data_IF_463173415008
#
_entry.id   IF_463173415008
#
_cell.length_a   1.000
_cell.length_b   1.000
_cell.length_c   1.000
_cell.angle_alpha   90.00
_cell.angle_beta   90.00
_cell.angle_gamma   90.00
#
_symmetry.space_group_name_H-M   'P 1'
#
loop_
_entity.id
_entity.type
_entity.pdbx_description
1 polymer ?
#
# COMPACT_ATOMS: atom_id res chain seq x y z
N UNK A 1 -23.97 -38.07 7.56
CA UNK A 1 -24.54 -37.81 6.21
C UNK A 1 -22.92 -38.21 5.31
N UNK A 2 -22.91 -38.71 4.16
CA UNK A 2 -22.03 -39.12 3.53
C UNK A 2 -21.68 -38.24 2.11
N UNK A 3 -21.13 -36.85 1.85
CA UNK A 3 -21.44 -36.48 0.98
C UNK A 3 -20.07 -37.13 0.21
N UNK A 4 -20.41 -37.78 -1.17
CA UNK A 4 -19.72 -38.20 -2.08
C UNK A 4 -19.80 -36.99 -3.10
N UNK A 5 -18.15 -36.86 -3.12
CA UNK A 5 -17.51 -35.82 -4.22
C UNK A 5 -17.55 -36.57 -5.26
N UNK A 6 -17.84 -35.57 -6.40
CA UNK A 6 -17.67 -36.22 -7.95
C UNK A 6 -16.26 -35.90 -8.44
N UNK A 7 -15.53 -36.20 -8.93
CA UNK A 7 -14.53 -35.83 -9.37
C UNK A 7 -14.53 -35.00 -11.16
N UNK A 8 -14.42 -34.18 -10.80
CA UNK A 8 -14.77 -33.29 -12.90
C UNK A 8 -13.57 -33.46 -13.15
N UNK A 9 -13.00 -34.52 -14.08
CA UNK A 9 -12.19 -34.44 -15.09
C UNK A 9 -12.25 -33.60 -15.72
N UNK A 10 -11.29 -32.18 -15.67
CA UNK A 10 -11.61 -31.27 -16.80
C UNK A 10 -10.14 -31.86 -17.88
N UNK A 11 -10.84 -32.56 -18.79
CA UNK A 11 -9.70 -32.77 -19.67
C UNK A 11 -10.35 -32.08 -21.39
N UNK A 12 -8.85 -31.08 -21.80
CA UNK A 12 -9.10 -31.11 -23.23
C UNK A 12 -9.22 -29.64 -23.53
N UNK A 13 -8.75 -29.09 -24.82
CA UNK A 13 -8.08 -29.05 -26.08
C UNK A 13 -6.98 -28.16 -26.00
N UNK A 14 -5.85 -28.09 -26.15
CA UNK A 14 -4.22 -27.49 -26.69
C UNK A 14 -4.88 -27.32 -28.07
N UNK A 15 -5.35 -26.17 -28.57
CA UNK A 15 -5.17 -26.34 -30.20
C UNK A 15 -4.17 -25.14 -30.58
N UNK A 16 -2.96 -25.94 -31.04
CA UNK A 16 -1.92 -25.03 -31.93
C UNK A 16 -3.07 -24.85 -32.93
N UNK A 17 -2.80 -23.59 -33.75
CA UNK A 17 -3.14 -23.16 -34.96
C UNK A 17 -2.50 -22.02 -35.40
N UNK A 18 -1.15 -22.00 -35.71
CA UNK A 18 -1.12 -21.27 -37.28
C UNK A 18 -1.11 -21.70 -38.28
N UNK A 19 -1.80 -20.74 -39.61
CA UNK A 19 -0.53 -19.20 -39.68
C UNK A 19 -1.80 -18.52 -40.79
N UNK A 20 -0.78 -17.37 -40.78
CA UNK A 20 -0.88 -16.58 -41.68
C UNK A 20 -1.40 -15.06 -42.00
N UNK A 21 0.08 -14.33 -42.94
CA UNK A 21 0.02 -13.03 -43.22
C UNK A 21 -1.18 -12.67 -44.30
N UNK A 22 -1.65 -11.70 -43.38
CA UNK A 22 -2.88 -10.76 -44.86
C UNK A 22 -1.86 -9.22 -44.11
N UNK A 23 -1.26 -8.15 -44.92
CA UNK A 23 -1.78 -7.84 -46.35
C UNK A 23 -2.47 -6.86 -46.21
N UNK A 24 -2.26 -5.67 -45.50
CA UNK A 24 -2.74 -4.35 -45.62
C UNK A 24 -1.72 -3.60 -46.31
N UNK A 25 -1.52 -3.21 -47.48
CA UNK A 25 -1.20 -1.94 -47.99
C UNK A 25 -1.98 -0.50 -47.65
N UNK A 26 -1.26 0.35 -47.04
CA UNK A 26 -1.94 1.89 -47.09
C UNK A 26 -1.03 2.34 -47.66
N UNK A 27 -1.24 2.91 -48.72
CA UNK A 27 -0.61 3.86 -49.51
C UNK A 27 -1.45 5.52 -50.13
N UNK A 28 -0.94 6.01 -48.76
CA UNK A 28 -1.85 7.45 -48.67
C UNK A 28 -1.12 8.25 -48.26
N UNK A 29 -0.53 8.87 -49.08
CA UNK A 29 -0.07 10.64 -49.36
C UNK A 29 -0.67 11.73 -48.37
N UNK A 30 -0.12 12.32 -48.05
CA UNK A 30 -0.48 13.76 -47.26
C UNK A 30 -0.70 14.02 -46.24
N UNK A 31 -0.18 15.10 -45.24
CA UNK A 31 0.84 16.02 -46.00
C UNK A 31 1.01 16.90 -44.68
N UNK A 32 2.43 17.54 -45.17
CA UNK A 32 2.49 19.09 -44.31
C UNK A 32 2.96 18.63 -43.02
N UNK A 33 4.00 18.49 -42.57
CA UNK A 33 5.33 19.71 -41.89
C UNK A 33 4.28 20.55 -40.91
N UNK A 34 4.48 20.47 -39.73
CA UNK A 34 3.77 21.80 -38.73
C UNK A 34 5.60 21.77 -37.65
N UNK A 35 6.83 22.23 -38.22
CA UNK A 35 7.78 22.79 -38.11
C UNK A 35 7.14 23.81 -36.41
N UNK A 36 7.13 23.19 -35.48
CA UNK A 36 6.77 24.19 -33.90
C UNK A 36 8.10 24.35 -33.34
N UNK A 37 8.65 25.40 -33.70
CA UNK A 37 9.87 25.57 -32.62
C UNK A 37 8.91 26.52 -31.77
N UNK A 38 9.21 25.87 -30.58
CA UNK A 38 8.74 27.20 -29.32
C UNK A 38 10.02 26.86 -28.49
N UNK A 39 11.35 27.37 -28.98
CA UNK A 39 11.97 28.08 -27.61
C UNK A 39 11.82 29.25 -26.71
N UNK A 40 11.00 28.71 -25.51
CA UNK A 40 10.37 29.35 -24.71
C UNK A 40 11.45 29.64 -23.57
N UNK A 41 12.68 30.13 -23.50
CA UNK A 41 13.62 30.78 -22.83
C UNK A 41 13.19 31.37 -21.64
N UNK A 42 12.28 30.82 -20.40
CA UNK A 42 11.68 31.34 -19.50
C UNK A 42 12.92 31.47 -18.28
N UNK A 43 13.45 32.12 -18.49
CA UNK A 43 14.96 32.62 -17.05
C UNK A 43 13.74 32.89 -16.13
N UNK A 44 12.71 32.43 -15.31
CA UNK A 44 12.76 32.88 -13.88
C UNK A 44 13.56 33.26 -12.70
N UNK A 45 14.48 34.08 -12.69
CA UNK A 45 15.37 34.28 -11.60
C UNK A 45 14.52 34.73 -10.27
N UNK A 46 14.19 33.72 -9.59
CA UNK A 46 13.81 34.10 -8.53
C UNK A 46 14.49 33.81 -6.82
N UNK A 47 15.38 34.86 -6.84
CA UNK A 47 16.04 35.09 -5.47
C UNK A 47 15.23 35.33 -4.42
N UNK A 48 15.12 34.57 -3.34
CA UNK A 48 15.18 35.26 -1.88
C UNK A 48 15.44 33.47 -0.62
N UNK A 49 17.12 34.12 -0.75
CA UNK A 49 17.94 33.16 0.51
C UNK A 49 17.17 33.79 1.73
N UNK A 50 16.01 32.69 2.54
CA UNK A 50 15.73 33.26 3.29
C UNK A 50 16.53 32.30 4.78
N UNK A 51 17.07 33.08 4.82
CA UNK A 51 18.40 33.04 6.38
C UNK A 51 18.14 33.11 7.18
N UNK A 52 17.09 32.30 7.87
CA UNK A 52 16.28 31.96 9.18
C UNK A 52 17.34 31.34 10.50
N UNK A 53 18.01 32.40 10.81
CA UNK A 53 18.74 32.08 12.15
C UNK A 53 17.87 32.20 13.25
N UNK A 54 17.10 30.98 13.60
CA UNK A 54 16.19 30.85 14.91
C UNK A 54 17.40 29.96 15.64
N UNK A 55 18.41 30.89 15.91
CA UNK A 55 19.16 30.44 17.16
C UNK A 55 17.93 29.92 18.95
N UNK A 56 17.43 29.12 19.19
CA UNK A 56 17.18 28.78 20.26
C UNK A 56 17.96 27.92 21.05
N UNK A 57 19.13 28.17 21.96
CA UNK A 57 19.85 27.50 22.76
C UNK A 57 18.89 27.66 24.00
N UNK A 58 17.92 26.40 24.14
CA UNK A 58 17.16 25.93 25.67
C UNK A 58 18.22 25.06 26.25
N UNK A 59 19.21 26.00 26.72
CA UNK A 59 19.71 25.04 27.99
C UNK A 59 18.98 24.84 29.39
N UNK A 60 18.35 23.82 29.24
CA UNK A 60 17.81 23.44 30.41
C UNK A 60 18.74 22.59 31.25
N UNK A 61 19.29 22.78 31.65
CA UNK A 61 19.84 22.26 32.84
C UNK A 61 19.05 21.92 34.41
N UNK A 62 18.84 20.58 34.34
CA UNK A 62 18.68 20.09 35.65
C UNK A 62 19.51 18.54 35.73
N UNK A 63 20.72 19.05 36.90
CA UNK A 63 21.33 18.54 37.54
C UNK A 63 20.58 17.74 38.92
N UNK A 64 19.46 17.01 38.82
CA UNK A 64 19.01 16.51 40.03
C UNK A 64 19.81 15.29 40.65
N UNK A 65 20.43 16.02 41.50
CA UNK A 65 21.03 14.87 42.44
C UNK A 65 20.35 14.58 43.66
N UNK A 66 19.73 13.58 43.50
CA UNK A 66 18.96 12.91 44.31
C UNK A 66 19.52 12.07 45.30
N UNK A 67 20.66 11.96 45.64
CA UNK A 67 21.39 11.04 47.05
C UNK A 67 20.05 10.32 47.87
N UNK A 68 20.27 9.32 47.42
CA UNK A 68 19.26 8.41 48.57
C UNK A 68 19.95 7.21 48.67
N UNK A 69 20.66 7.27 49.84
CA UNK A 69 21.30 5.87 50.70
C UNK A 69 20.40 5.36 51.59
N UNK A 70 20.06 4.07 51.98
CA UNK A 70 19.29 3.46 52.17
C UNK A 70 19.04 2.01 52.27
N UNK A 71 19.85 0.97 53.19
CA UNK A 71 19.59 -0.25 53.14
C UNK A 71 20.34 -1.38 52.42
N UNK A 72 21.28 -1.56 53.03
CA UNK A 72 21.68 -2.96 53.75
C UNK A 72 20.50 -4.05 53.80
N UNK A 73 21.85 -5.20 52.76
CA UNK A 73 22.22 -6.17 53.45
C UNK A 73 20.80 -7.52 52.79
N UNK A 74 21.34 -8.20 51.85
CA UNK A 74 21.01 -9.53 51.73
C UNK A 74 21.88 -10.51 50.77
N UNK A 75 22.90 -11.13 51.46
CA UNK A 75 24.02 -12.22 50.65
C UNK A 75 22.78 -13.40 50.50
N UNK A 76 22.51 -13.07 49.18
CA UNK A 76 22.05 -14.35 48.66
C UNK A 76 22.73 -14.54 47.38
N UNK A 77 23.57 -15.23 47.00
CA UNK A 77 24.23 -16.13 45.74
C UNK A 77 22.99 -16.66 45.25
N UNK A 78 22.45 -16.08 44.56
CA UNK A 78 21.99 -16.82 43.21
C UNK A 78 21.72 -15.79 42.07
N UNK A 79 22.83 -16.22 40.86
CA UNK A 79 22.23 -17.06 39.93
C UNK A 79 21.85 -16.86 38.60
N UNK A 80 22.32 -15.82 38.05
CA UNK A 80 21.62 -15.07 37.12
C UNK A 80 22.07 -14.16 36.25
N UNK A 81 23.02 -13.83 35.82
CA UNK A 81 23.48 -12.42 35.04
C UNK A 81 22.75 -12.85 33.81
N UNK A 82 21.83 -12.76 33.83
CA UNK A 82 20.63 -12.76 32.50
C UNK A 82 20.83 -11.16 32.30
N UNK A 83 21.72 -10.71 31.48
CA UNK A 83 22.50 -9.77 30.84
C UNK A 83 21.34 -9.23 30.46
N UNK A 84 20.05 -9.42 30.16
CA UNK A 84 18.64 -8.61 30.24
C UNK A 84 19.20 -7.36 29.47
N UNK A 85 19.51 -7.89 28.00
CA UNK A 85 20.28 -6.91 27.09
C UNK A 85 19.17 -6.89 25.63
N UNK A 86 17.82 -6.51 26.25
CA UNK A 86 16.72 -6.55 25.75
C UNK A 86 16.37 -6.73 24.11
N UNK A 87 16.08 -7.68 24.05
CA UNK A 87 16.27 -7.66 22.69
C UNK A 87 15.24 -7.27 21.96
N UNK A 88 15.53 -5.84 21.35
CA UNK A 88 13.84 -4.84 21.06
C UNK A 88 12.93 -5.76 20.39
N UNK A 89 11.96 -6.34 20.95
CA UNK A 89 11.60 -7.69 20.74
C UNK A 89 11.17 -7.65 19.62
N UNK A 90 11.62 -8.74 18.25
CA UNK A 90 11.07 -9.17 17.00
C UNK A 90 9.68 -8.22 16.23
N UNK A 91 10.17 -7.10 15.38
CA UNK A 91 9.25 -6.59 15.20
C UNK A 91 7.97 -7.14 15.03
N UNK A 92 6.51 -6.49 15.49
CA UNK A 92 5.20 -7.72 15.13
C UNK A 92 3.76 -6.98 15.15
N UNK A 93 3.25 -7.18 14.01
CA UNK A 93 2.20 -6.47 13.97
C UNK A 93 1.25 -6.96 15.10
N UNK A 94 0.43 -5.87 15.57
CA UNK A 94 -0.38 -6.59 17.01
C UNK A 94 -1.22 -7.53 16.65
N UNK A 95 -1.32 -7.94 18.08
CA UNK A 95 -2.49 -9.06 17.84
C UNK A 95 -3.54 -9.66 17.41
N UNK A 96 -4.39 -7.99 17.30
CA UNK A 96 -5.81 -7.42 16.69
C UNK A 96 -5.77 -7.34 15.24
N UNK A 97 -4.84 -7.24 14.70
CA UNK A 97 -4.24 -6.65 13.06
C UNK A 97 -5.12 -8.03 12.62
N UNK A 98 -5.92 -7.60 10.80
CA UNK A 98 -5.99 -6.53 10.45
C UNK A 98 -7.59 -5.71 11.03
N UNK A 99 -7.56 -5.88 12.43
CA UNK A 99 -9.43 -5.95 13.04
C UNK A 99 -8.96 -3.93 14.04
N UNK A 100 -7.76 -3.90 14.09
CA UNK A 100 -7.54 -2.71 14.60
C UNK A 100 -7.50 -1.46 13.35
N UNK A 101 -7.29 -1.91 12.03
CA UNK A 101 -7.56 -0.76 11.21
C UNK A 101 -8.73 -0.35 11.01
N UNK A 102 -8.98 1.27 10.84
CA UNK A 102 -10.10 1.57 11.13
C UNK A 102 -10.22 3.12 10.37
N UNK A 103 -8.89 3.44 9.25
CA UNK A 103 -9.33 4.80 8.72
C UNK A 103 -8.54 4.27 7.34
N UNK A 104 -9.54 4.34 6.43
CA UNK A 104 -9.32 3.83 4.93
C UNK A 104 -9.30 5.01 4.13
N UNK A 105 -8.52 5.16 3.12
CA UNK A 105 -8.16 6.07 2.08
C UNK A 105 -7.34 5.45 1.01
N UNK A 106 -7.69 6.46 -0.14
CA UNK A 106 -7.38 5.61 -1.30
C UNK A 106 -7.45 6.59 -2.83
N UNK A 107 -6.68 6.84 -3.90
CA UNK A 107 -6.54 7.20 -4.48
C UNK A 107 -5.95 6.84 -6.44
N UNK A 108 -5.68 7.58 -7.08
CA UNK A 108 -5.00 6.96 -8.37
C UNK A 108 -6.33 6.36 -8.89
N UNK A 109 -5.98 5.57 -9.64
CA UNK A 109 -6.99 4.03 -10.40
C UNK A 109 -7.58 2.76 -9.21
N UNK A 110 -6.60 2.57 -8.52
CA UNK A 110 -6.67 1.93 -7.14
C UNK A 110 -5.49 1.70 -6.46
N UNK A 111 -5.05 2.44 -5.63
CA UNK A 111 -4.55 2.86 -4.51
C UNK A 111 -5.41 2.82 -3.14
N UNK A 112 -5.15 1.91 -2.18
CA UNK A 112 -5.72 2.01 -0.58
C UNK A 112 -5.35 1.65 -0.06
N UNK A 113 -5.04 2.65 0.82
CA UNK A 113 -4.28 2.68 2.09
C UNK A 113 -5.41 2.17 3.54
N UNK A 114 -5.31 1.22 4.38
CA UNK A 114 -6.04 1.09 5.47
C UNK A 114 -5.19 1.20 6.64
N UNK A 115 -5.33 2.01 7.66
CA UNK A 115 -4.15 2.11 8.63
C UNK A 115 -5.17 2.41 10.32
N UNK A 116 -4.71 2.18 11.26
CA UNK A 116 -4.78 2.32 12.84
C UNK A 116 -4.99 4.36 12.81
N UNK A 117 -5.74 3.99 14.31
CA UNK A 117 -5.78 5.26 14.62
C UNK A 117 -4.61 6.47 14.64
N UNK A 118 -3.54 5.17 14.89
CA UNK A 118 -1.83 5.99 14.96
C UNK A 118 -1.37 6.21 13.77
N UNK A 119 -2.25 5.54 12.57
CA UNK A 119 -1.73 5.83 11.43
C UNK A 119 0.19 4.92 11.13
N UNK A 120 0.14 4.25 11.94
CA UNK A 120 1.17 3.15 12.46
C UNK A 120 1.17 2.30 12.00
N UNK A 121 0.29 1.07 11.54
CA UNK A 121 -0.04 0.21 11.03
C UNK A 121 -0.73 0.00 9.85
N UNK A 122 -0.45 -0.32 9.30
CA UNK A 122 -1.98 -0.01 7.75
C UNK A 122 -1.20 -2.05 6.78
N UNK A 123 -2.40 -1.53 5.71
CA UNK A 123 -2.50 -2.14 4.59
C UNK A 123 -2.59 -1.93 3.85
N UNK A 124 -1.81 -1.66 2.72
CA UNK A 124 -1.53 -0.70 1.67
C UNK A 124 -1.71 -1.93 0.41
N UNK A 125 -2.46 -1.54 -0.17
CA UNK A 125 -3.20 -2.69 -1.48
C UNK A 125 -3.21 -1.01 -2.75
N UNK A 126 -2.29 -2.05 -4.20
CA UNK A 126 -2.29 -0.82 -5.24
C UNK A 126 -2.50 -1.94 -5.94
N UNK A 127 -3.76 -1.53 -7.01
CA UNK A 127 -4.13 -2.47 -8.67
C UNK A 127 -3.89 -1.36 -9.41
N UNK A 128 -4.37 -1.48 -10.94
CA UNK A 128 -4.31 -0.78 -11.71
C UNK A 128 -5.28 -1.26 -12.48
N UNK A 129 -5.97 -0.28 -13.48
CA UNK A 129 -7.09 0.02 -14.71
C UNK A 129 -8.46 -0.68 -14.21
N UNK A 130 -8.57 -0.64 -12.87
CA UNK A 130 -10.17 -0.94 -12.23
C UNK A 130 -11.27 -0.06 -12.57
N UNK A 131 -11.32 1.23 -11.83
CA UNK A 131 -11.91 2.51 -11.65
C UNK A 131 -12.02 3.22 -13.12
N UNK A 132 -10.84 3.27 -13.68
CA UNK A 132 -10.98 3.61 -15.55
C UNK A 132 -12.02 2.31 -16.04
N UNK A 133 -11.74 1.03 -15.82
CA UNK A 133 -12.36 0.49 -16.28
C UNK A 133 -14.11 0.36 -16.42
N UNK A 134 -13.91 0.57 -14.54
CA UNK A 134 -15.41 0.95 -14.14
C UNK A 134 -16.50 2.18 -15.04
N UNK A 135 -15.34 3.03 -15.12
CA UNK A 135 -15.91 4.02 -15.64
C UNK A 135 -16.35 4.27 -16.95
N UNK A 136 -15.27 3.55 -18.22
CA UNK A 136 -15.23 3.47 -19.59
C UNK A 136 -17.04 2.29 -19.71
N UNK A 137 -16.72 1.37 -19.06
CA UNK A 137 -17.96 0.51 -19.14
C UNK A 137 -19.72 0.99 -18.38
N UNK A 138 -19.53 2.04 -17.60
CA UNK A 138 -20.77 2.53 -16.48
C UNK A 138 -21.32 1.20 -15.71
N UNK A 139 -20.12 0.36 -15.52
CA UNK A 139 -20.78 -0.90 -14.66
C UNK A 139 -19.75 -0.98 -13.39
N UNK A 140 -20.08 -1.47 -12.56
CA UNK A 140 -19.53 -2.35 -11.15
C UNK A 140 -18.67 -3.47 -11.54
N UNK A 141 -16.89 -2.98 -11.65
CA UNK A 141 -16.40 -4.02 -11.91
C UNK A 141 -15.47 -4.88 -10.44
N UNK A 142 -15.01 -6.29 -10.86
CA UNK A 142 -15.06 -6.78 -9.41
C UNK A 142 -13.81 -8.29 -10.73
N UNK A 143 -12.61 -7.83 -9.57
CA UNK A 143 -11.26 -8.37 -9.90
C UNK A 143 -11.19 -9.35 -8.33
N UNK A 144 -10.76 -10.84 -8.49
CA UNK A 144 -10.55 -11.74 -8.00
C UNK A 144 -8.88 -12.20 -8.43
N UNK A 145 -8.07 -12.19 -7.59
CA UNK A 145 -6.33 -12.35 -7.78
C UNK A 145 -6.18 -13.36 -6.55
N UNK A 146 -5.29 -14.37 -6.64
CA UNK A 146 -4.66 -15.61 -6.13
C UNK A 146 -3.41 -14.35 -6.20
N UNK A 147 -2.59 -14.86 -4.84
CA UNK A 147 -1.47 -13.89 -4.47
C UNK A 147 -0.38 -15.02 -4.85
N UNK A 148 0.71 -14.53 -4.79
CA UNK A 148 1.11 -13.59 -5.19
C UNK A 148 0.62 -13.36 -6.58
N UNK A 149 0.19 -12.16 -7.70
CA UNK A 149 -0.72 -11.65 -8.55
C UNK A 149 0.78 -10.64 -9.24
N UNK A 150 1.11 -10.87 -10.64
CA UNK A 150 1.57 -9.53 -10.94
C UNK A 150 0.66 -8.28 -11.28
N UNK A 151 -0.32 -8.65 -11.01
CA UNK A 151 -1.45 -7.23 -11.02
C UNK A 151 -2.13 -6.56 -9.97
N UNK A 152 -1.71 -6.94 -9.11
CA UNK A 152 -2.09 -6.49 -7.56
C UNK A 152 -0.45 -6.68 -6.51
N UNK A 153 -0.54 -5.51 -6.16
CA UNK A 153 0.45 -5.76 -4.80
C UNK A 153 -0.63 -5.26 -3.34
N UNK A 154 -0.01 -6.07 -2.45
CA UNK A 154 -0.36 -6.20 -1.12
C UNK A 154 0.14 -6.43 -0.32
N UNK A 155 0.24 -5.70 1.11
CA UNK A 155 1.54 -4.70 1.86
C UNK A 155 0.87 -4.91 3.23
N UNK A 156 1.14 -5.41 4.67
CA UNK A 156 1.14 -4.88 5.57
C UNK A 156 2.31 -4.10 6.10
N UNK A 157 1.79 -3.28 6.71
CA UNK A 157 3.63 -2.00 7.38
C UNK A 157 3.25 -2.01 8.37
N UNK A 158 4.30 -1.39 9.09
CA UNK A 158 4.53 -0.86 10.23
C UNK A 158 5.41 0.29 9.88
N UNK A 159 5.15 1.66 9.75
CA UNK A 159 5.73 2.78 9.76
C UNK A 159 5.13 4.13 10.14
N UNK A 160 5.60 5.29 9.27
CA UNK A 160 4.99 6.10 9.62
C UNK A 160 3.88 6.89 8.43
N UNK A 161 3.08 7.86 8.39
CA UNK A 161 2.90 8.80 6.87
C UNK A 161 1.70 7.90 5.73
N UNK A 162 1.87 6.49 6.67
CA UNK A 162 1.23 5.28 5.86
C UNK A 162 0.17 5.38 4.70
N UNK A 163 -1.23 6.49 5.14
CA UNK A 163 -1.90 6.88 4.22
C UNK A 163 -1.20 8.56 3.43
N UNK A 164 -0.06 8.17 3.52
CA UNK A 164 0.31 9.54 2.30
C UNK A 164 0.77 9.25 0.86
N UNK A 165 0.36 8.33 0.78
CA UNK A 165 0.37 7.29 -0.70
C UNK A 165 0.39 7.71 -1.81
N UNK A 166 -1.22 8.89 -1.53
CA UNK A 166 -1.94 9.73 -2.16
C UNK A 166 -2.17 11.50 -2.59
N UNK A 167 -0.53 11.69 -1.46
CA UNK A 167 -0.27 12.74 -1.83
C UNK A 167 0.90 13.27 -2.76
N UNK A 168 0.77 14.29 -4.08
CA UNK A 168 2.10 14.38 -4.67
C UNK A 168 3.16 14.68 -4.07
N UNK A 169 3.14 15.82 -2.98
CA UNK A 169 3.78 16.63 -2.36
C UNK A 169 4.39 16.48 -1.40
N UNK A 170 3.70 15.43 -0.81
CA UNK A 170 3.98 14.36 0.42
C UNK A 170 5.73 13.47 0.25
N UNK A 171 5.68 12.99 1.76
CA UNK A 171 7.21 12.35 1.55
C UNK A 171 6.69 10.59 1.46
N UNK A 172 5.22 10.94 1.60
CA UNK A 172 5.15 9.10 1.31
C UNK A 172 5.01 8.09 2.36
N UNK A 173 4.45 7.09 2.42
CA UNK A 173 4.92 6.20 3.15
C UNK A 173 6.05 5.80 3.71
N UNK A 174 6.21 6.35 5.20
CA UNK A 174 7.83 6.23 5.88
C UNK A 174 7.80 4.48 6.34
N UNK A 175 7.94 3.78 5.53
CA UNK A 175 8.11 2.34 5.94
C UNK A 175 9.11 1.44 6.88
N UNK A 176 9.18 1.18 7.98
CA UNK A 176 9.63 0.55 9.27
C UNK A 176 10.18 -0.82 8.89
N UNK A 177 9.30 -1.72 8.43
CA UNK A 177 8.51 -2.81 8.63
C UNK A 177 7.78 -3.25 7.43
N UNK A 178 7.65 -4.14 6.80
CA UNK A 178 6.75 -4.77 5.62
C UNK A 178 6.87 -6.28 5.64
N UNK A 179 5.48 -6.47 5.47
CA UNK A 179 5.08 -8.16 5.16
C UNK A 179 4.79 -7.78 3.72
N UNK A 180 5.09 -8.72 2.33
CA UNK A 180 4.63 -8.88 1.66
C UNK A 180 3.49 -9.80 1.25
N UNK A 181 2.43 -9.93 0.96
CA UNK A 181 1.32 -11.07 0.80
C UNK A 181 1.71 -11.95 -0.28
N UNK A 182 2.09 -13.52 -0.06
CA UNK A 182 2.28 -14.31 -0.54
C UNK A 182 1.92 -15.49 -1.03
N UNK A 183 0.38 -15.85 -0.48
CA UNK A 183 -0.22 -16.47 -0.88
C UNK A 183 -1.81 -15.60 -0.11
N UNK A 184 -2.99 -17.01 -0.75
CA UNK A 184 -4.36 -16.17 -0.59
C UNK A 184 -5.12 -15.50 -1.62
N UNK A 185 -6.08 -15.10 -1.05
CA UNK A 185 -6.91 -14.46 -2.49
C UNK A 185 -7.25 -13.11 -1.62
N UNK A 186 -7.47 -12.21 -2.93
CA UNK A 186 -7.69 -10.37 -2.65
C UNK A 186 -8.73 -10.67 -3.87
N UNK A 187 -10.15 -9.82 -3.28
CA UNK A 187 -11.45 -9.63 -4.18
C UNK A 187 -11.20 -8.21 -4.05
N UNK A 188 -11.66 -7.21 -5.11
CA UNK A 188 -11.63 -6.24 -4.99
C UNK A 188 -12.67 -5.58 -6.34
N UNK A 189 -14.27 -5.32 -5.28
CA UNK A 189 -15.02 -4.00 -6.27
C UNK A 189 -15.01 -3.00 -6.11
N UNK A 190 -15.53 -2.45 -7.69
CA UNK A 190 -14.95 -0.63 -7.62
C UNK A 190 -16.32 -0.53 -8.33
N UNK A 191 -16.77 0.12 -8.03
CA UNK A 191 -18.47 0.86 -8.12
C UNK A 191 -17.93 2.41 -8.65
N UNK A 192 -18.83 2.72 -10.19
CA UNK A 192 -18.37 3.96 -10.49
C UNK A 192 -19.42 5.22 -10.09
N UNK A 193 -18.24 6.05 -9.57
CA UNK A 193 -19.78 7.66 -8.90
C UNK A 193 -19.35 8.51 -9.73
N UNK A 194 -20.27 9.58 -9.56
CA UNK A 194 -20.05 11.07 -10.35
C UNK A 194 -19.76 10.60 -11.64
N UNK A 195 -19.42 11.76 -12.34
CA UNK A 195 -19.16 11.89 -14.02
C UNK A 195 -17.28 11.98 -14.29
N UNK A 196 -16.86 10.79 -15.28
CA UNK A 196 -14.93 11.29 -15.24
C UNK A 196 -14.85 12.29 -15.57
N UNK A 197 -13.81 12.62 -15.30
CA UNK A 197 -13.13 14.08 -15.55
C UNK A 197 -11.77 13.30 -16.21
N UNK A 198 -11.30 14.16 -16.87
CA UNK A 198 -9.78 13.76 -17.37
C UNK A 198 -8.62 13.30 -16.58
N UNK A 199 -9.02 13.90 -15.24
CA UNK A 199 -8.12 13.95 -13.88
C UNK A 199 -8.66 12.96 -13.22
N UNK A 200 -9.74 12.58 -13.31
CA UNK A 200 -10.46 11.94 -12.28
C UNK A 200 -11.71 10.65 -12.42
N UNK A 201 -11.95 9.83 -12.07
CA UNK A 201 -12.51 8.82 -12.27
C UNK A 201 -13.24 8.27 -10.72
N UNK A 202 -13.35 8.96 -10.32
CA UNK A 202 -13.87 8.66 -8.77
C UNK A 202 -15.17 7.56 -8.58
N UNK A 203 -14.64 6.78 -7.53
CA UNK A 203 -14.99 5.06 -7.58
C UNK A 203 -15.35 4.86 -5.87
N UNK A 204 -16.34 4.26 -5.92
CA UNK A 204 -15.64 3.56 -4.10
C UNK A 204 -15.19 2.14 -4.48
N UNK A 205 -14.73 1.74 -3.53
CA UNK A 205 -14.01 0.54 -3.64
C UNK A 205 -14.33 -0.44 -2.37
N UNK A 206 -14.50 -1.63 -2.95
CA UNK A 206 -14.51 -3.04 -1.44
C UNK A 206 -13.60 -3.76 -1.90
N UNK A 207 -12.83 -3.90 -0.81
CA UNK A 207 -11.19 -4.88 -0.45
C UNK A 207 -11.67 -6.14 0.37
N UNK A 208 -11.64 -7.36 -0.05
CA UNK A 208 -11.53 -8.48 0.75
C UNK A 208 -10.43 -9.08 0.06
N UNK A 209 -10.00 -10.06 1.77
CA UNK A 209 -9.23 -11.20 1.77
C UNK A 209 -9.59 -12.31 2.28
N UNK A 210 -9.13 -12.92 1.87
CA UNK A 210 -9.44 -14.62 2.39
C UNK A 210 -8.13 -15.45 2.21
N UNK A 211 -7.75 -15.86 3.58
CA UNK A 211 -6.42 -16.87 3.61
C UNK A 211 -5.20 -16.29 3.46
N UNK A 212 -5.22 -14.98 3.37
CA UNK A 212 -3.96 -14.02 3.25
C UNK A 212 -2.88 -14.60 4.10
N UNK A 213 -1.64 -14.96 3.34
CA UNK A 213 -0.70 -14.98 4.45
C UNK A 213 1.04 -13.82 3.96
N UNK A 214 1.19 -13.43 5.06
CA UNK A 214 1.75 -12.37 4.64
C UNK A 214 3.17 -12.61 5.49
N UNK A 215 4.27 -11.66 4.40
CA UNK A 215 5.81 -12.62 5.06
C UNK A 215 6.84 -11.45 4.75
N UNK A 216 7.78 -11.16 5.69
CA UNK A 216 8.77 -10.25 5.86
C UNK A 216 9.90 -11.17 6.36
N UNK A 217 11.44 -10.22 5.59
CA UNK A 217 12.88 -10.75 5.87
C UNK A 217 12.98 -10.12 7.42
N UNK A 218 13.21 -11.66 8.17
CA UNK A 218 13.05 -11.68 9.67
C UNK A 218 12.02 -11.30 10.67
N UNK A 219 11.11 -10.92 9.47
CA UNK A 219 9.42 -10.88 10.69
C UNK A 219 9.05 -12.46 10.42
N UNK A 220 7.51 -12.49 11.65
CA UNK A 220 6.86 -13.46 12.18
C UNK A 220 6.11 -13.42 10.65
N UNK A 221 5.74 -14.44 10.08
CA UNK A 221 4.39 -14.54 9.15
C UNK A 221 3.06 -14.67 9.86
N UNK A 222 2.27 -13.52 9.32
CA UNK A 222 1.00 -12.83 9.62
C UNK A 222 0.05 -13.86 8.69
N UNK A 223 -0.90 -14.18 9.04
CA UNK A 223 -1.75 -15.19 8.71
C UNK A 223 -3.44 -14.41 8.78
N UNK A 224 -4.38 -14.00 7.59
CA UNK A 224 -5.40 -13.34 7.71
C UNK A 224 -6.36 -14.27 7.27
N UNK A 225 -7.48 -14.67 8.07
CA UNK A 225 -7.81 -15.63 7.20
C UNK A 225 -9.66 -14.80 6.81
N UNK A 226 -9.94 -14.08 7.24
CA UNK A 226 -10.88 -13.47 6.25
C UNK A 226 -10.86 -12.02 6.91
N UNK A 227 -10.82 -10.27 6.06
CA UNK A 227 -11.36 -9.05 6.33
C UNK A 227 -11.53 -8.07 5.33
N UNK A 228 -12.28 -7.47 5.56
CA UNK A 228 -13.18 -6.45 4.51
C UNK A 228 -13.19 -5.22 5.07
N UNK A 229 -12.51 -4.13 3.85
CA UNK A 229 -13.11 -2.78 4.07
C UNK A 229 -13.93 -2.14 2.97
N UNK A 230 -14.97 -1.43 3.17
CA UNK A 230 -15.67 -1.10 2.32
C UNK A 230 -15.56 0.46 2.21
N UNK A 231 -16.45 0.93 1.32
CA UNK A 231 -16.59 2.36 0.98
C UNK A 231 -15.44 3.26 1.12
N UNK A 232 -14.28 2.67 0.26
CA UNK A 232 -12.82 3.52 0.33
C UNK A 232 -13.02 4.11 -1.37
N UNK A 233 -13.07 5.33 -1.11
CA UNK A 233 -13.02 6.65 -1.94
C UNK A 233 -11.70 5.97 -2.63
N UNK A 234 -11.72 5.92 -4.31
CA UNK A 234 -10.67 5.50 -4.97
C UNK A 234 -10.89 6.59 -6.93
N UNK A 235 -9.76 6.55 -7.55
CA UNK A 235 -10.07 7.19 -8.89
C UNK A 235 -9.91 8.35 -8.79
N UNK A 236 -8.80 9.21 -7.46
CA UNK A 236 -8.76 10.80 -8.03
C UNK A 236 -7.40 11.02 -7.91
N UNK A 237 -7.03 11.46 -9.27
CA UNK A 237 -5.11 11.64 -9.33
C UNK A 237 -5.28 13.20 -8.47
N UNK A 238 -3.88 12.81 -7.64
CA UNK A 238 -3.71 13.97 -6.98
C UNK A 238 -2.68 14.87 -7.91
N UNK A 239 -3.10 16.22 -7.87
CA UNK A 239 -2.13 17.34 -8.74
C UNK A 239 -2.69 18.64 -7.62
#
# INVERSE_FOLDING_TARGET
MRLTYKSLSLACVLTLGLPAAVGCTDDGSGGTSADGDSSGDGDGDGSETGDGDGTETGDGSETGDGDGDGDTGSTAPGDGDGDGDGDPGSPALPEDFPASLTNAGGCGDVYIAVTNDEGTVGLLFNGSELAATAHEMGETQIRESVLPSPDVNLRAAIGTLLDDGCNDTGDGPQIEHEWTAVSGTVTLTVVPQGMAEPWAMPADATLELTNVTFEGEGLEPVVVDSWTVEDVYVGWLPG
#
